data_IF_541230302682
#
_entry.id   IF_541230302682
#
_cell.length_a   1.000
_cell.length_b   1.000
_cell.length_c   1.000
_cell.angle_alpha   90.00
_cell.angle_beta   90.00
_cell.angle_gamma   90.00
#
_symmetry.space_group_name_H-M   'P 1'
#
loop_
_entity.id
_entity.type
_entity.pdbx_description
1 polymer ?
#
# COMPACT_ATOMS: atom_id res chain seq x y z
N UNK A 1 -8.53 -4.32 -3.20
CA UNK A 1 -7.73 -2.83 -2.80
C UNK A 1 -8.10 -1.58 -3.70
N UNK A 2 -8.14 -2.20 -5.50
CA UNK A 2 -8.57 -1.16 -6.23
C UNK A 2 -9.71 -0.35 -5.34
N UNK A 3 -10.76 -1.12 -5.21
CA UNK A 3 -12.20 -1.11 -5.33
C UNK A 3 -12.39 0.25 -3.79
N UNK A 4 -11.59 -0.39 -3.31
CA UNK A 4 -11.34 0.65 -1.66
C UNK A 4 -10.72 1.74 -1.86
N UNK A 5 -9.53 1.83 -2.39
CA UNK A 5 -9.00 2.95 -3.12
C UNK A 5 -10.20 4.41 -3.60
N UNK A 6 -11.36 3.42 -4.83
CA UNK A 6 -11.54 4.24 -5.57
C UNK A 6 -12.90 4.68 -4.66
N UNK A 7 -13.74 3.75 -3.72
CA UNK A 7 -14.69 4.41 -2.81
C UNK A 7 -13.81 5.65 -1.75
N UNK A 8 -12.58 5.04 -1.12
CA UNK A 8 -12.21 6.19 -0.52
C UNK A 8 -11.52 7.28 -1.01
N UNK A 9 -11.60 7.93 -2.06
CA UNK A 9 -11.64 8.74 -2.84
C UNK A 9 -12.67 9.44 -3.03
N UNK A 10 -13.88 8.40 -3.40
CA UNK A 10 -15.64 8.97 -3.68
C UNK A 10 -15.53 10.15 -2.26
N UNK A 11 -16.05 11.37 -2.67
CA UNK A 11 -16.04 12.70 -1.32
C UNK A 11 -18.23 12.81 -1.51
N UNK A 12 -18.39 11.87 -2.34
CA UNK A 12 -20.26 12.14 -2.38
C UNK A 12 -20.98 12.24 -1.44
N UNK A 13 -21.71 12.98 -0.77
CA UNK A 13 -22.55 13.25 0.35
C UNK A 13 -24.25 12.94 0.32
N UNK A 14 -24.23 12.55 -0.92
CA UNK A 14 -26.25 12.11 -1.19
C UNK A 14 -25.35 10.77 -2.34
N UNK A 15 -26.63 10.16 -2.27
CA UNK A 15 -26.81 8.83 -3.70
C UNK A 15 -26.34 8.92 -4.60
N UNK A 16 -26.63 10.62 -4.95
CA UNK A 16 -26.87 11.21 -6.20
C UNK A 16 -25.56 11.72 -6.84
N UNK A 17 -24.81 12.16 -4.69
CA UNK A 17 -23.16 12.27 -5.36
C UNK A 17 -22.22 11.68 -6.03
N UNK A 18 -22.50 10.63 -5.03
CA UNK A 18 -21.47 9.25 -5.06
C UNK A 18 -21.56 9.05 -6.51
N UNK A 19 -19.98 8.51 -6.55
CA UNK A 19 -19.42 8.18 -7.75
C UNK A 19 -20.07 6.52 -8.20
N UNK A 20 -19.65 5.97 -6.87
CA UNK A 20 -20.17 4.37 -6.85
C UNK A 20 -21.11 3.92 -5.84
N UNK A 21 -22.15 3.52 -5.38
CA UNK A 21 -22.87 2.90 -4.68
C UNK A 21 -22.26 2.30 -3.54
N UNK A 22 -21.03 0.92 -3.98
CA UNK A 22 -21.14 0.44 -2.75
C UNK A 22 -20.16 -0.74 -3.66
N UNK A 23 -18.83 -1.28 -2.96
CA UNK A 23 -17.98 -2.35 -3.65
C UNK A 23 -18.35 -3.19 -4.54
N UNK A 24 -19.60 -4.20 -4.76
CA UNK A 24 -20.18 -4.54 -5.88
C UNK A 24 -20.42 -3.51 -7.23
N UNK A 25 -20.84 -2.41 -7.23
CA UNK A 25 -21.58 -1.55 -7.88
C UNK A 25 -20.08 -1.24 -8.72
N UNK A 26 -18.91 -0.64 -7.67
CA UNK A 26 -17.48 0.10 -8.52
C UNK A 26 -17.21 -0.93 -9.31
N UNK A 27 -17.15 -2.35 -8.95
CA UNK A 27 -16.10 -3.96 -9.50
C UNK A 27 -17.06 -3.97 -10.99
N UNK A 28 -18.25 -3.48 -10.85
CA UNK A 28 -19.37 -4.13 -11.92
C UNK A 28 -19.29 -2.89 -13.05
N UNK A 29 -19.49 -1.80 -12.53
CA UNK A 29 -19.31 -0.48 -13.88
C UNK A 29 -18.31 -0.58 -14.04
N UNK A 30 -16.90 -0.71 -13.42
CA UNK A 30 -15.21 -1.03 -14.06
C UNK A 30 -15.00 -2.08 -14.91
N UNK A 31 -15.86 -2.74 -14.41
CA UNK A 31 -15.08 -4.21 -15.22
C UNK A 31 -16.19 -3.71 -16.89
N UNK A 32 -17.62 -3.73 -16.58
CA UNK A 32 -18.21 -3.33 -17.69
C UNK A 32 -17.28 -2.15 -18.42
N UNK A 33 -16.81 -0.78 -18.05
CA UNK A 33 -16.24 0.03 -18.92
C UNK A 33 -15.09 -0.20 -19.13
N UNK A 34 -13.68 -0.71 -18.36
CA UNK A 34 -12.64 -0.96 -18.74
C UNK A 34 -11.71 -2.54 -18.84
N UNK A 35 -13.00 -3.23 -18.51
CA UNK A 35 -12.75 -4.73 -18.53
C UNK A 35 -12.35 -5.66 -17.27
N UNK A 36 -11.17 -6.26 -17.21
CA UNK A 36 -10.30 -6.77 -16.58
C UNK A 36 -8.99 -6.51 -16.07
N UNK A 37 -8.61 -5.09 -17.16
CA UNK A 37 -7.49 -4.78 -16.92
C UNK A 37 -7.49 -3.23 -16.68
N UNK A 38 -9.20 -2.78 -16.72
CA UNK A 38 -9.11 -1.71 -15.55
C UNK A 38 -9.14 -2.02 -13.90
N UNK A 39 -9.97 -3.02 -13.58
CA UNK A 39 -9.38 -3.72 -12.22
C UNK A 39 -7.80 -3.56 -11.92
N UNK A 40 -7.14 -4.18 -12.89
CA UNK A 40 -5.52 -4.21 -12.42
C UNK A 40 -4.66 -3.73 -12.87
N UNK A 41 -5.38 -2.04 -12.86
CA UNK A 41 -4.49 -0.71 -13.48
C UNK A 41 -3.73 -0.89 -12.18
N UNK A 42 -2.05 -0.39 -12.20
CA UNK A 42 -1.21 -0.37 -11.49
C UNK A 42 -0.45 -1.78 -10.91
N UNK A 43 -1.19 -2.80 -11.19
CA UNK A 43 -0.63 -3.94 -10.61
C UNK A 43 0.73 -4.04 -10.38
N UNK A 44 1.59 -3.98 -12.00
CA UNK A 44 2.80 -3.69 -11.86
C UNK A 44 3.50 -2.49 -11.23
N UNK A 45 2.99 -1.81 -10.75
CA UNK A 45 4.04 -0.92 -9.72
C UNK A 45 3.76 -1.29 -8.46
N UNK A 46 2.74 -1.90 -8.26
CA UNK A 46 2.05 -2.75 -7.00
C UNK A 46 3.35 -3.66 -6.56
N UNK A 47 3.59 -4.59 -7.76
CA UNK A 47 4.66 -5.99 -7.39
C UNK A 47 6.02 -4.74 -7.05
N UNK A 48 6.52 -4.46 -8.10
CA UNK A 48 8.00 -3.63 -7.94
C UNK A 48 7.95 -2.78 -6.02
N UNK A 49 6.57 -1.79 -5.90
CA UNK A 49 6.53 -1.58 -4.63
C UNK A 49 7.00 -2.38 -3.37
N UNK A 50 6.56 -3.41 -3.37
CA UNK A 50 6.19 -4.53 -2.63
C UNK A 50 7.80 -5.22 -2.25
N UNK A 51 8.20 -5.45 -3.86
CA UNK A 51 9.56 -5.84 -3.28
C UNK A 51 10.39 -5.06 -3.11
N UNK A 52 10.50 -4.00 -3.13
CA UNK A 52 11.40 -2.58 -2.40
C UNK A 52 11.08 -2.93 -1.44
N UNK A 53 10.12 -2.76 -0.87
CA UNK A 53 9.29 -2.56 0.64
C UNK A 53 9.95 -4.20 0.95
N UNK A 54 9.88 -5.02 0.47
CA UNK A 54 10.52 -6.04 1.33
C UNK A 54 11.90 -5.88 1.51
N UNK A 55 12.74 -5.30 0.15
CA UNK A 55 14.04 -5.78 0.66
C UNK A 55 14.47 -4.32 1.51
N UNK A 56 13.91 -3.13 1.41
CA UNK A 56 14.11 -2.21 2.49
C UNK A 56 13.77 -2.66 3.83
N UNK A 57 13.16 -3.10 4.31
CA UNK A 57 12.37 -3.47 5.27
C UNK A 57 13.10 -5.03 6.26
N UNK A 58 14.00 -5.92 5.74
CA UNK A 58 14.91 -6.80 5.90
C UNK A 58 16.11 -6.00 5.82
N UNK A 59 16.34 -5.68 5.07
CA UNK A 59 17.79 -5.18 4.37
C UNK A 59 18.24 -4.00 6.08
N UNK A 60 16.77 -3.01 6.40
CA UNK A 60 17.15 -2.44 7.52
C UNK A 60 17.37 -3.08 9.09
N UNK A 61 15.92 -3.58 8.82
CA UNK A 61 15.81 -4.33 10.31
C UNK A 61 17.01 -5.65 10.52
N UNK A 62 17.66 -6.00 9.76
CA UNK A 62 18.90 -7.13 9.93
C UNK A 62 19.86 -6.33 9.87
N UNK A 63 20.20 -5.49 9.87
CA UNK A 63 21.39 -4.44 9.65
C UNK A 63 21.25 -3.90 11.24
N UNK A 64 20.27 -3.31 11.48
CA UNK A 64 20.06 -2.55 12.79
C UNK A 64 19.90 -3.62 13.83
N UNK A 65 19.48 -4.64 13.64
CA UNK A 65 19.72 -6.04 15.24
C UNK A 65 20.75 -6.49 14.93
N UNK A 66 21.75 -6.50 13.35
CA UNK A 66 23.17 -6.76 14.02
C UNK A 66 24.38 -5.87 14.31
N UNK A 67 24.02 -4.50 14.62
CA UNK A 67 24.46 -3.56 15.41
C UNK A 67 24.11 -3.46 16.70
N UNK A 68 22.77 -4.18 16.94
CA UNK A 68 22.53 -4.13 18.75
C UNK A 68 23.55 -5.49 19.10
N UNK A 69 23.90 -5.03 21.10
CA UNK A 69 24.24 -6.48 21.74
C UNK A 69 22.99 -7.06 21.69
N UNK A 70 23.74 -8.36 21.70
CA UNK A 70 22.81 -9.36 22.31
C UNK A 70 21.68 -9.57 23.45
N UNK A 71 21.76 -8.50 24.34
CA UNK A 71 21.09 -8.12 25.78
C UNK A 71 20.02 -7.20 25.15
N UNK A 72 20.67 -6.25 24.59
CA UNK A 72 19.39 -5.33 23.72
C UNK A 72 18.60 -6.03 22.79
N UNK A 73 19.05 -6.78 21.95
CA UNK A 73 18.31 -7.52 20.85
C UNK A 73 17.52 -8.09 21.16
N UNK A 74 17.11 -9.06 22.82
CA UNK A 74 16.68 -9.80 22.59
C UNK A 74 15.12 -9.03 23.77
N UNK A 75 15.24 -7.93 23.99
CA UNK A 75 14.39 -6.97 25.00
C UNK A 75 13.47 -6.89 24.14
N UNK A 76 12.38 -7.15 24.36
CA UNK A 76 11.37 -7.07 23.63
C UNK A 76 10.88 -5.44 23.18
N UNK A 77 10.66 -4.34 24.17
CA UNK A 77 10.58 -3.12 23.51
C UNK A 77 11.36 -2.72 22.73
N UNK A 78 13.08 -2.77 23.04
CA UNK A 78 14.05 -2.05 22.03
C UNK A 78 13.28 -3.07 20.60
N UNK A 79 13.08 -4.23 20.27
CA UNK A 79 12.98 -4.96 19.19
C UNK A 79 11.68 -4.15 18.47
N UNK A 80 10.44 -4.03 19.32
CA UNK A 80 9.47 -3.45 18.76
C UNK A 80 9.50 -1.75 17.94
N UNK A 81 10.62 -1.25 19.36
CA UNK A 81 11.04 -0.08 18.45
C UNK A 81 11.81 0.07 17.60
N UNK A 82 12.46 -0.51 17.42
CA UNK A 82 13.25 -1.06 15.74
C UNK A 82 12.34 -1.60 14.85
N UNK A 83 11.31 -2.12 15.29
CA UNK A 83 10.48 -2.77 13.90
C UNK A 83 9.47 -2.00 13.51
N UNK A 84 9.00 -0.21 14.40
CA UNK A 84 8.48 0.48 14.05
C UNK A 84 9.65 1.51 13.26
N UNK A 85 10.55 1.79 13.59
CA UNK A 85 11.47 2.66 12.88
C UNK A 85 11.97 2.17 11.40
N UNK A 86 11.68 0.60 11.62
CA UNK A 86 12.09 0.05 10.14
C UNK A 86 11.02 -0.41 9.32
N UNK A 87 9.75 -0.06 9.77
CA UNK A 87 8.49 0.25 8.96
C UNK A 87 8.09 0.97 8.36
N UNK A 88 8.15 2.21 9.20
CA UNK A 88 8.53 3.59 8.78
C UNK A 88 9.75 3.84 7.76
N UNK A 89 10.40 3.67 7.75
CA UNK A 89 11.65 4.07 6.85
C UNK A 89 11.15 3.38 5.66
N UNK A 90 11.23 1.98 5.76
CA UNK A 90 11.09 1.12 4.57
C UNK A 90 9.20 1.56 3.79
N UNK A 91 8.66 2.02 4.66
CA UNK A 91 7.17 2.85 4.12
C UNK A 91 7.37 4.42 3.52
N UNK A 92 8.45 4.84 4.17
CA UNK A 92 8.68 6.56 3.16
C UNK A 92 9.58 5.85 1.74
N UNK A 93 10.89 4.74 1.81
CA UNK A 93 11.24 4.53 0.93
C UNK A 93 9.92 4.30 -0.06
N UNK A 94 9.03 3.41 -0.26
CA UNK A 94 7.89 2.65 -1.08
C UNK A 94 7.04 4.14 -1.27
N UNK A 95 6.81 4.64 -0.90
CA UNK A 95 6.03 5.97 -0.99
C UNK A 95 5.73 6.37 -2.38
N UNK A 96 6.77 6.78 -3.09
CA UNK A 96 6.51 7.23 -4.59
C UNK A 96 5.87 6.07 -5.59
N UNK A 97 6.23 4.99 -5.12
CA UNK A 97 5.48 3.44 -5.62
C UNK A 97 4.17 3.70 -5.40
N UNK A 98 4.23 3.46 -3.95
CA UNK A 98 1.97 3.52 -3.44
C UNK A 98 1.75 4.57 -4.28
N UNK A 99 2.25 6.01 -4.35
CA UNK A 99 1.64 7.20 -5.10
C UNK A 99 1.15 7.01 -6.59
N UNK A 100 2.13 6.47 -7.20
CA UNK A 100 2.35 5.94 -8.43
C UNK A 100 1.24 5.31 -8.72
N UNK A 101 1.12 3.81 -8.30
CA UNK A 101 0.02 2.92 -7.96
C UNK A 101 -1.06 3.74 -7.94
N UNK A 102 -1.82 4.06 -7.05
CA UNK A 102 -2.85 4.89 -6.32
C UNK A 102 -3.37 6.05 -7.74
N UNK A 103 -2.66 6.74 -8.09
CA UNK A 103 -3.09 7.40 -9.49
C UNK A 103 -3.29 6.45 -10.73
N UNK A 104 -2.65 5.35 -10.70
CA UNK A 104 -2.57 4.97 -11.83
C UNK A 104 -4.32 4.30 -11.86
N UNK A 105 -4.85 3.81 -10.19
CA UNK A 105 -6.14 2.90 -10.11
C UNK A 105 -7.32 3.98 -9.94
N UNK A 106 -7.07 5.50 -10.09
CA UNK A 106 -7.76 6.22 -10.19
C UNK A 106 -8.26 7.19 -11.81
N UNK A 107 -7.41 6.34 -12.76
CA UNK A 107 -7.60 6.63 -14.22
C UNK A 107 -8.89 5.65 -15.27
N UNK A 108 -9.45 4.86 -14.48
CA UNK A 108 -10.07 3.54 -14.66
C UNK A 108 -11.52 4.33 -14.75
#
# INVERSE_FOLDING_TARGET
DFARTRLSADIGKSASQREFQGLGDCLSRIYKSDGLFGLYRGFLVSVQGNFIYRAAYFGIYDTVKGLLPDHLSRNFLISWVVAQITTTTAGLVVYPFDTVRRRMMMQS
#
